data_IF_243125328552
#
_entry.id   IF_243125328552
#
_cell.length_a   1.000
_cell.length_b   1.000
_cell.length_c   1.000
_cell.angle_alpha   90.00
_cell.angle_beta   90.00
_cell.angle_gamma   90.00
#
_symmetry.space_group_name_H-M   'P 1'
#
loop_
_entity.id
_entity.type
_entity.pdbx_description
1 polymer ?
#
# COMPACT_ATOMS: atom_id res chain seq x y z
N UNK A 1 -35.02 14.50 43.49
CA UNK A 1 -33.86 13.73 42.12
C UNK A 1 -33.55 14.83 41.48
N UNK A 2 -32.85 16.33 42.55
CA UNK A 2 -32.33 17.57 41.68
C UNK A 2 -31.04 17.89 42.76
N UNK A 3 -30.38 16.90 43.09
CA UNK A 3 -29.40 17.69 44.10
C UNK A 3 -27.68 16.94 43.80
N UNK A 4 -27.79 16.53 42.14
CA UNK A 4 -26.37 15.76 41.66
C UNK A 4 -26.04 17.16 40.11
N UNK A 5 -26.81 17.98 39.68
CA UNK A 5 -26.40 19.06 38.71
C UNK A 5 -26.26 20.12 39.41
N UNK A 6 -25.39 20.46 40.30
CA UNK A 6 -24.83 21.50 40.82
C UNK A 6 -23.10 21.14 41.54
N UNK A 7 -22.88 20.31 40.36
CA UNK A 7 -20.84 20.20 40.81
C UNK A 7 -20.58 19.97 39.24
N UNK A 8 -20.88 20.80 38.47
CA UNK A 8 -19.71 21.03 37.70
C UNK A 8 -18.90 22.38 37.98
N UNK A 9 -17.93 22.39 38.93
CA UNK A 9 -16.86 23.55 38.69
C UNK A 9 -16.79 23.36 37.52
N UNK A 10 -16.60 25.21 37.45
CA UNK A 10 -16.40 25.96 36.22
C UNK A 10 -15.29 25.13 35.57
N UNK A 11 -14.38 25.05 34.51
CA UNK A 11 -13.71 24.48 33.79
C UNK A 11 -12.41 26.03 34.32
N UNK A 12 -11.43 25.23 34.92
CA UNK A 12 -10.43 26.19 35.26
C UNK A 12 -9.76 26.70 34.01
N UNK A 13 -9.24 28.42 33.81
CA UNK A 13 -9.00 28.89 32.59
C UNK A 13 -7.74 28.27 32.37
N UNK A 14 -7.08 27.28 33.04
CA UNK A 14 -5.65 26.58 32.54
C UNK A 14 -6.05 25.10 31.86
N UNK A 15 -7.46 24.44 32.32
CA UNK A 15 -7.99 23.23 31.45
C UNK A 15 -9.01 23.61 30.39
N UNK A 16 -9.21 24.84 30.25
CA UNK A 16 -9.93 25.15 28.85
C UNK A 16 -8.41 25.61 27.94
N UNK A 17 -7.43 26.23 28.30
CA UNK A 17 -6.21 27.00 27.71
C UNK A 17 -5.42 25.69 26.98
N UNK A 18 -5.80 24.27 28.11
CA UNK A 18 -4.98 22.83 27.61
C UNK A 18 -5.82 22.47 26.46
N UNK A 19 -7.22 22.54 26.64
CA UNK A 19 -8.00 21.80 25.56
C UNK A 19 -7.94 22.33 24.26
N UNK A 20 -8.14 23.98 24.57
CA UNK A 20 -7.22 24.65 22.98
C UNK A 20 -6.03 24.23 22.42
N UNK A 21 -5.18 23.82 23.35
CA UNK A 21 -3.82 23.66 22.39
C UNK A 21 -3.83 22.41 22.27
N UNK A 22 -4.47 21.09 22.24
CA UNK A 22 -4.82 19.92 21.96
C UNK A 22 -5.64 20.35 20.90
N UNK A 23 -6.76 20.90 20.70
CA UNK A 23 -7.39 20.82 19.47
C UNK A 23 -6.56 21.88 18.41
N UNK A 24 -6.26 23.15 18.81
CA UNK A 24 -4.87 23.80 18.23
C UNK A 24 -3.47 22.75 16.98
N UNK A 25 -2.83 21.81 18.59
CA UNK A 25 -2.03 21.04 17.46
C UNK A 25 -2.47 19.76 16.99
N UNK A 26 -3.94 19.36 17.14
CA UNK A 26 -4.77 18.34 15.96
C UNK A 26 -5.07 19.37 14.88
N UNK A 27 -5.40 20.06 15.17
CA UNK A 27 -5.81 21.05 13.86
C UNK A 27 -4.57 21.34 13.10
N UNK A 28 -3.34 21.86 13.36
CA UNK A 28 -2.62 22.34 12.71
C UNK A 28 -1.71 20.84 12.24
N UNK A 29 -2.07 19.61 12.87
CA UNK A 29 -1.26 18.43 12.33
C UNK A 29 -1.96 17.84 10.97
N UNK A 30 -3.70 18.32 11.14
CA UNK A 30 -4.51 18.13 10.38
C UNK A 30 -3.77 18.97 8.92
N UNK A 31 -4.03 20.45 9.09
CA UNK A 31 -3.65 21.22 7.94
C UNK A 31 -2.23 21.49 7.40
N UNK A 32 -1.07 20.60 8.31
CA UNK A 32 -0.10 20.77 7.94
C UNK A 32 0.40 19.27 6.91
N UNK A 33 -0.87 18.08 7.38
CA UNK A 33 -0.55 16.96 7.22
C UNK A 33 -1.54 16.93 6.01
N UNK A 34 -1.59 18.29 4.88
CA UNK A 34 -1.33 17.69 3.74
C UNK A 34 -0.59 17.10 2.70
N UNK A 35 -1.25 15.84 2.49
CA UNK A 35 -0.81 14.35 1.69
C UNK A 35 -0.04 14.57 0.71
N UNK A 36 1.66 14.99 1.44
CA UNK A 36 2.47 15.26 0.54
C UNK A 36 3.24 14.06 0.11
N UNK A 37 2.43 13.13 -0.65
CA UNK A 37 3.29 12.02 -0.82
C UNK A 37 4.29 12.41 -2.03
N UNK A 38 4.46 13.69 -2.35
CA UNK A 38 5.36 14.15 -3.44
C UNK A 38 6.34 14.63 -3.17
N UNK A 39 7.68 14.83 -2.72
CA UNK A 39 8.98 14.37 -2.76
C UNK A 39 9.75 13.77 -1.90
N UNK A 40 10.02 12.83 -2.99
CA UNK A 40 11.54 11.92 -2.38
C UNK A 40 12.43 12.05 -3.24
N UNK A 41 13.32 12.92 -3.43
CA UNK A 41 14.27 13.41 -4.15
C UNK A 41 15.48 12.06 -4.46
N UNK A 42 15.30 10.98 -3.87
CA UNK A 42 15.92 9.97 -3.76
C UNK A 42 15.66 9.12 -5.02
N UNK A 43 16.75 8.61 -5.98
CA UNK A 43 17.02 8.03 -7.11
C UNK A 43 15.75 6.69 -6.88
N UNK A 44 14.39 6.71 -7.31
CA UNK A 44 14.17 5.34 -7.13
C UNK A 44 14.45 4.39 -8.10
N UNK A 45 15.12 3.35 -7.60
CA UNK A 45 15.32 2.33 -8.53
C UNK A 45 14.68 0.88 -8.75
N UNK A 46 14.67 0.80 -9.71
CA UNK A 46 13.53 -0.90 -10.16
C UNK A 46 14.50 -1.93 -10.76
N UNK A 47 14.55 -2.44 -10.44
CA UNK A 47 14.76 -3.82 -11.40
C UNK A 47 16.29 -3.26 -12.52
N UNK A 48 17.14 -2.31 -11.81
CA UNK A 48 17.98 -1.82 -12.02
C UNK A 48 17.62 -0.47 -12.78
N UNK A 49 16.83 0.07 -13.22
CA UNK A 49 16.56 1.10 -13.77
C UNK A 49 15.81 1.87 -12.84
N UNK A 50 16.50 3.41 -12.84
CA UNK A 50 15.90 4.72 -12.24
C UNK A 50 14.31 4.95 -12.79
N UNK A 51 13.61 4.99 -11.71
CA UNK A 51 12.50 5.50 -11.96
C UNK A 51 12.26 6.96 -11.54
N UNK A 52 11.80 7.63 -12.86
CA UNK A 52 11.57 8.89 -12.76
C UNK A 52 10.22 9.54 -12.50
N UNK A 53 10.19 9.71 -11.05
CA UNK A 53 9.08 10.77 -10.44
C UNK A 53 9.19 11.77 -9.69
N UNK A 54 10.22 12.65 -10.96
CA UNK A 54 10.15 14.11 -11.29
C UNK A 54 8.72 15.01 -11.89
N UNK A 55 9.11 16.04 -11.60
CA UNK A 55 7.87 17.23 -12.29
C UNK A 55 7.56 17.58 -13.39
N UNK A 56 8.75 16.70 -14.42
CA UNK A 56 9.04 16.14 -15.88
C UNK A 56 8.13 15.43 -16.18
N UNK A 57 7.90 14.20 -15.37
CA UNK A 57 7.19 12.91 -15.56
C UNK A 57 6.14 13.09 -14.46
N UNK A 58 5.29 14.26 -14.39
CA UNK A 58 3.89 14.53 -13.43
C UNK A 58 3.13 12.77 -13.70
N UNK A 59 2.66 12.46 -15.04
CA UNK A 59 1.96 11.12 -15.13
C UNK A 59 2.57 9.80 -14.38
N UNK A 60 3.87 9.90 -14.35
CA UNK A 60 4.11 8.72 -13.19
C UNK A 60 4.08 8.44 -11.87
N UNK A 61 4.18 10.20 -11.70
CA UNK A 61 3.32 10.12 -10.06
C UNK A 61 1.89 10.33 -10.19
N UNK A 62 1.33 10.86 -10.69
CA UNK A 62 0.11 10.62 -10.86
C UNK A 62 -0.44 9.09 -10.43
N UNK A 63 0.14 8.57 -11.32
CA UNK A 63 -0.41 6.93 -11.59
C UNK A 63 0.01 6.03 -10.25
N UNK A 64 1.46 6.37 -9.54
CA UNK A 64 1.85 5.79 -8.38
C UNK A 64 1.03 6.67 -7.33
N UNK A 65 0.29 8.00 -7.20
CA UNK A 65 -0.11 8.42 -6.12
C UNK A 65 -1.51 7.38 -6.40
N UNK A 66 -2.23 7.46 -7.50
CA UNK A 66 -3.79 6.48 -7.76
C UNK A 66 -3.46 5.13 -7.23
N UNK A 67 -2.23 4.60 -7.54
CA UNK A 67 -2.20 3.24 -6.92
C UNK A 67 -2.36 3.12 -5.01
N UNK A 68 -1.03 4.25 -4.53
CA UNK A 68 -0.88 4.09 -3.33
C UNK A 68 -2.49 4.86 -2.57
N UNK A 69 -3.47 5.87 -3.25
CA UNK A 69 -4.49 5.67 -2.55
C UNK A 69 -5.67 4.93 -2.23
N UNK A 70 -5.49 3.48 -3.63
CA UNK A 70 -5.98 2.50 -3.89
C UNK A 70 -5.86 1.79 -2.49
N UNK A 71 -5.04 1.41 -2.74
CA UNK A 71 -4.32 0.64 -1.64
C UNK A 71 -4.51 1.06 -0.32
N UNK A 72 -4.63 1.97 -0.15
CA UNK A 72 -4.63 2.50 1.23
C UNK A 72 -5.96 2.73 1.40
N UNK A 73 -7.05 2.62 0.71
CA UNK A 73 -8.74 2.62 0.51
C UNK A 73 -9.03 1.27 1.14
N UNK A 74 -8.21 0.12 0.78
CA UNK A 74 -8.12 -1.16 1.02
C UNK A 74 -7.36 -1.64 2.03
N UNK A 75 -7.43 -1.17 3.59
CA UNK A 75 -6.46 -1.95 4.33
C UNK A 75 -6.36 -3.31 4.50
N UNK A 76 -7.90 -3.89 4.49
CA UNK A 76 -8.26 -5.17 4.78
C UNK A 76 -7.23 -5.97 3.98
N UNK A 77 -7.50 -5.21 2.15
CA UNK A 77 -6.24 -6.35 1.52
C UNK A 77 -4.61 -6.33 1.60
N UNK A 78 -4.38 -5.09 2.08
CA UNK A 78 -3.15 -4.34 2.82
C UNK A 78 -2.81 -5.72 4.11
N UNK A 79 -3.54 -5.75 4.57
CA UNK A 79 -3.45 -6.81 5.84
C UNK A 79 -3.28 -8.18 5.44
N UNK A 80 -3.88 -8.80 4.53
CA UNK A 80 -3.49 -9.92 3.97
C UNK A 80 -2.60 -10.19 3.22
N UNK A 81 -2.52 -9.14 2.66
CA UNK A 81 -0.99 -9.14 1.50
C UNK A 81 0.45 -9.21 2.80
N UNK A 82 0.05 -8.33 3.86
CA UNK A 82 1.18 -8.80 4.79
C UNK A 82 1.64 -10.19 5.63
N UNK A 83 -0.02 -10.95 5.64
CA UNK A 83 0.19 -11.97 6.58
C UNK A 83 0.85 -13.27 5.10
N UNK A 84 0.60 -12.70 4.12
CA UNK A 84 1.38 -13.70 3.34
C UNK A 84 2.40 -13.38 2.59
N UNK A 85 3.30 -12.45 2.94
CA UNK A 85 4.57 -11.64 2.53
C UNK A 85 5.39 -13.02 3.27
N UNK A 86 5.77 -13.13 4.46
CA UNK A 86 6.57 -13.85 4.59
C UNK A 86 6.54 -15.75 4.06
N UNK A 87 5.50 -16.16 3.52
CA UNK A 87 5.41 -17.20 2.86
C UNK A 87 5.67 -17.32 2.21
N UNK A 88 5.20 -16.02 0.72
CA UNK A 88 5.92 -16.23 -0.73
C UNK A 88 7.14 -15.29 -0.81
N UNK A 89 7.43 -14.27 -0.32
CA UNK A 89 8.45 -13.41 -0.59
C UNK A 89 10.36 -14.54 -0.31
N UNK A 90 10.34 -15.25 0.42
CA UNK A 90 11.61 -15.98 0.37
C UNK A 90 11.78 -17.13 -0.83
N UNK A 91 10.17 -17.56 -1.18
CA UNK A 91 10.54 -18.61 -2.08
C UNK A 91 10.47 -18.06 -3.58
N UNK A 92 9.74 -16.68 -3.88
CA UNK A 92 9.66 -15.95 -5.03
C UNK A 92 10.90 -15.47 -5.14
N UNK A 93 12.15 -15.34 -3.86
CA UNK A 93 13.18 -14.68 -4.07
C UNK A 93 14.56 -15.25 -4.48
N UNK A 94 13.95 -16.91 -3.95
CA UNK A 94 15.02 -17.97 -3.91
C UNK A 94 14.78 -18.55 -5.33
N UNK A 95 13.85 -18.15 -6.26
CA UNK A 95 13.27 -19.02 -7.66
C UNK A 95 13.84 -17.62 -8.55
N UNK A 96 13.88 -16.40 -8.14
CA UNK A 96 14.34 -15.08 -9.28
C UNK A 96 15.80 -15.07 -9.01
N UNK A 97 17.03 -15.38 -7.53
CA UNK A 97 17.92 -15.66 -7.52
C UNK A 97 18.08 -17.11 -8.72
N UNK A 98 17.97 -18.10 -8.49
CA UNK A 98 18.20 -19.24 -8.96
C UNK A 98 17.86 -19.08 -10.55
N UNK A 99 17.10 -17.74 -11.37
CA UNK A 99 17.00 -17.33 -12.41
C UNK A 99 17.77 -16.50 -13.17
N UNK A 100 18.58 -15.48 -12.16
CA UNK A 100 19.73 -14.41 -12.23
C UNK A 100 18.48 -13.21 -12.33
N UNK A 101 17.68 -13.26 -11.90
CA UNK A 101 16.50 -11.64 -11.69
C UNK A 101 16.50 -11.17 -10.70
N UNK A 102 16.29 -9.66 -10.77
CA UNK A 102 16.58 -9.30 -9.69
C UNK A 102 15.26 -8.96 -8.27
N UNK A 103 15.23 -9.01 -7.41
CA UNK A 103 14.03 -9.17 -6.71
C UNK A 103 13.24 -8.56 -6.72
N UNK A 104 13.50 -7.23 -7.14
CA UNK A 104 12.04 -5.96 -7.07
C UNK A 104 11.19 -6.72 -8.31
N UNK A 105 11.45 -7.90 -9.48
CA UNK A 105 10.13 -8.37 -9.99
C UNK A 105 8.87 -8.95 -9.01
N UNK A 106 9.81 -9.06 -7.46
CA UNK A 106 8.50 -9.66 -6.27
C UNK A 106 7.20 -8.89 -6.57
N UNK A 107 7.56 -6.99 -6.76
CA UNK A 107 6.40 -6.56 -6.91
C UNK A 107 5.60 -6.08 -7.90
N UNK A 108 5.75 -7.20 -8.99
CA UNK A 108 5.24 -7.68 -10.35
C UNK A 108 3.69 -8.87 -9.83
N UNK A 109 4.51 -9.37 -9.43
CA UNK A 109 3.45 -10.65 -8.26
C UNK A 109 2.81 -9.87 -7.54
N UNK A 110 3.26 -9.15 -6.56
CA UNK A 110 2.53 -8.35 -5.66
C UNK A 110 0.57 -7.69 -6.47
N UNK A 111 1.49 -7.32 -7.39
CA UNK A 111 0.79 -6.00 -8.25
C UNK A 111 -0.85 -7.31 -9.12
N UNK A 112 -0.29 -8.46 -9.43
CA UNK A 112 -1.03 -8.95 -10.19
C UNK A 112 -2.35 -9.79 -9.51
N UNK A 113 -1.96 -10.17 -8.37
CA UNK A 113 -2.56 -11.26 -7.38
C UNK A 113 -2.56 -10.76 -5.99
N UNK A 114 -1.92 -9.70 -5.72
CA UNK A 114 -1.70 -9.81 -4.29
C UNK A 114 -1.45 -11.02 -3.49
N UNK A 115 -0.51 -11.44 -3.72
CA UNK A 115 0.01 -12.82 -3.40
C UNK A 115 -1.04 -13.46 -3.16
N UNK A 116 -2.26 -13.31 -3.98
CA UNK A 116 -2.82 -15.06 -3.66
C UNK A 116 -2.99 -15.61 -4.83
N UNK A 117 -3.05 -17.48 -4.53
CA UNK A 117 -2.76 -17.75 -5.48
C UNK A 117 -3.56 -18.81 -5.67
N UNK A 118 -4.80 -18.92 -5.46
CA UNK A 118 -6.17 -19.38 -5.79
C UNK A 118 -6.97 -17.89 -6.41
N UNK A 119 -6.03 -16.68 -7.32
CA UNK A 119 -6.59 -15.67 -7.94
C UNK A 119 -7.23 -15.81 -9.03
N UNK A 120 -7.89 -15.84 -9.41
CA UNK A 120 -8.91 -15.61 -10.76
C UNK A 120 -9.37 -14.52 -11.29
N UNK A 121 -8.98 -14.08 -12.19
CA UNK A 121 -9.96 -12.57 -12.95
C UNK A 121 -11.29 -12.84 -13.88
N UNK A 122 -11.89 -12.18 -13.79
CA UNK A 122 -12.70 -12.09 -15.24
C UNK A 122 -12.86 -12.79 -16.59
N UNK A 123 -11.38 -12.40 -17.12
CA UNK A 123 -10.56 -12.89 -18.28
C UNK A 123 -10.33 -14.19 -18.16
N UNK A 124 -10.06 -15.17 -17.41
CA UNK A 124 -9.54 -16.56 -17.17
C UNK A 124 -8.02 -16.34 -16.59
N UNK A 125 -7.09 -15.32 -16.28
CA UNK A 125 -5.93 -15.16 -15.80
C UNK A 125 -6.07 -16.00 -14.52
N UNK A 126 -5.21 -16.58 -14.10
CA UNK A 126 -5.24 -17.02 -12.75
C UNK A 126 -4.17 -17.65 -11.83
N UNK A 127 -3.73 -17.50 -11.21
CA UNK A 127 -2.41 -17.72 -9.94
C UNK A 127 -1.66 -16.49 -9.54
N UNK A 128 -0.88 -16.74 -8.83
CA UNK A 128 0.12 -15.72 -8.36
C UNK A 128 0.35 -14.63 -9.36
N UNK A 129 0.93 -15.19 -11.03
CA UNK A 129 1.54 -14.16 -11.88
C UNK A 129 0.33 -14.01 -12.41
N UNK A 130 -1.04 -14.23 -12.62
CA UNK A 130 -2.01 -14.24 -13.06
C UNK A 130 -1.98 -14.35 -14.68
N UNK A 131 -1.02 -15.89 -14.71
CA UNK A 131 -1.05 -15.98 -16.48
C UNK A 131 -2.14 -16.60 -16.90
N UNK A 132 -2.47 -16.36 -18.54
CA UNK A 132 -3.30 -16.51 -18.99
C UNK A 132 -3.33 -18.33 -19.39
N UNK A 133 -4.42 -19.26 -19.51
CA UNK A 133 -4.40 -20.70 -20.29
C UNK A 133 -3.45 -20.63 -21.03
N UNK A 134 -4.06 -19.86 -22.09
CA UNK A 134 -2.87 -19.95 -23.41
C UNK A 134 -1.58 -20.08 -22.92
N UNK A 135 -1.16 -18.61 -22.46
CA UNK A 135 0.53 -18.32 -22.60
C UNK A 135 1.00 -19.27 -21.57
N UNK A 136 -0.06 -20.14 -20.19
CA UNK A 136 0.38 -20.78 -19.25
C UNK A 136 1.03 -22.07 -20.38
N UNK A 137 -0.11 -22.37 -20.83
CA UNK A 137 0.21 -23.82 -21.73
C UNK A 137 1.42 -23.76 -23.03
N UNK A 138 1.68 -22.65 -23.37
CA UNK A 138 2.83 -22.05 -24.09
C UNK A 138 3.81 -22.29 -23.28
N UNK A 139 4.18 -22.17 -21.96
CA UNK A 139 5.30 -22.19 -21.12
C UNK A 139 5.77 -23.89 -20.53
N UNK A 140 4.76 -24.79 -20.95
CA UNK A 140 4.45 -25.84 -20.89
C UNK A 140 4.07 -26.10 -19.25
N UNK A 141 2.97 -25.08 -18.83
CA UNK A 141 2.96 -25.11 -17.26
C UNK A 141 1.31 -25.65 -17.30
N UNK A 142 1.26 -26.40 -16.25
CA UNK A 142 -0.07 -26.92 -15.95
C UNK A 142 -1.33 -26.55 -15.49
N UNK A 143 -2.43 -26.54 -16.03
CA UNK A 143 -3.40 -25.53 -16.05
C UNK A 143 -4.56 -26.71 -15.56
N UNK A 144 -5.28 -25.98 -14.58
CA UNK A 144 -6.02 -27.03 -13.67
C UNK A 144 -7.12 -26.48 -14.04
N UNK A 145 -8.59 -27.11 -14.21
CA UNK A 145 -10.07 -26.29 -14.26
C UNK A 145 -10.47 -26.24 -12.79
#
# INVERSE_FOLDING_TARGET
MMRFLTQMSKPSKFGLAVLALVVLIGVFQITLGGSRFHENDRPQVLAGEKILLDKTHQFNIERLDRELAVNKMNEDQMLMIWKRLPLFKPMIDKKLKEAGLPSDVFYLVLAESALRETAVSSAGAAGLWQFMPATAKAYNLRVDD
#
